data_IF_488891826678
#
_entry.id   IF_488891826678
#
_cell.length_a   1.000
_cell.length_b   1.000
_cell.length_c   1.000
_cell.angle_alpha   90.00
_cell.angle_beta   90.00
_cell.angle_gamma   90.00
#
_symmetry.space_group_name_H-M   'P 1'
#
loop_
_entity.id
_entity.type
_entity.pdbx_description
1 polymer ?
#
# COMPACT_ATOMS: atom_id res chain seq x y z
N UNK A 1 10.42 2.16 -3.82
CA UNK A 1 9.44 1.22 -3.73
C UNK A 1 9.75 0.05 -3.38
N UNK A 2 9.63 -0.34 -1.94
CA UNK A 2 9.72 -2.24 -2.28
C UNK A 2 8.60 -3.25 -2.23
N UNK A 3 9.02 -4.33 -2.16
CA UNK A 3 8.08 -5.28 -2.41
C UNK A 3 9.02 -6.27 -0.91
N UNK A 4 7.70 -6.50 0.14
CA UNK A 4 8.38 -6.88 1.52
C UNK A 4 8.45 -8.21 1.14
N UNK A 5 8.85 -8.84 2.34
CA UNK A 5 9.23 -10.33 2.95
C UNK A 5 8.09 -10.92 2.75
N UNK A 6 6.93 -10.21 3.91
CA UNK A 6 5.80 -10.33 4.37
C UNK A 6 5.17 -11.24 2.81
N UNK A 7 5.26 -9.42 2.00
CA UNK A 7 4.72 -9.79 0.75
C UNK A 7 4.78 -11.04 0.02
N UNK A 8 6.03 -11.15 -0.52
CA UNK A 8 6.53 -12.14 -1.25
C UNK A 8 6.00 -13.67 -0.70
N UNK A 9 5.92 -13.60 0.45
CA UNK A 9 5.52 -15.02 1.07
C UNK A 9 4.26 -14.75 0.78
N UNK A 10 3.16 -14.11 0.93
CA UNK A 10 2.00 -14.66 0.95
C UNK A 10 1.98 -15.16 -1.23
N UNK A 11 2.47 -14.11 -1.80
CA UNK A 11 2.70 -14.98 -2.85
C UNK A 11 3.15 -15.66 -3.65
N UNK A 12 4.29 -16.68 -2.82
CA UNK A 12 4.74 -18.24 -2.42
C UNK A 12 3.79 -18.66 -2.41
N UNK A 13 3.23 -18.95 -0.55
CA UNK A 13 1.93 -19.87 -0.22
C UNK A 13 0.78 -19.93 -1.38
N UNK A 14 0.40 -18.92 -2.10
CA UNK A 14 -0.27 -18.88 -2.92
C UNK A 14 0.29 -19.68 -4.21
N UNK A 15 1.21 -19.55 -5.09
CA UNK A 15 2.08 -20.32 -5.65
C UNK A 15 2.02 -21.47 -5.38
N UNK A 16 2.21 -22.34 -3.91
CA UNK A 16 2.38 -23.50 -3.36
C UNK A 16 1.07 -23.88 -3.04
N UNK A 17 -0.35 -23.52 -3.73
CA UNK A 17 -1.18 -23.72 -3.52
C UNK A 17 -1.97 -23.63 -1.95
N UNK A 18 -1.19 -22.87 -0.60
CA UNK A 18 -1.47 -22.92 0.84
C UNK A 18 -2.63 -21.51 0.62
N UNK A 19 -2.98 -21.46 1.49
CA UNK A 19 -3.89 -20.17 2.12
C UNK A 19 -3.01 -19.00 1.73
N UNK A 20 -3.40 -17.80 1.05
CA UNK A 20 -2.40 -16.46 1.25
C UNK A 20 -4.17 -15.55 0.94
N UNK A 21 -4.32 -14.61 1.35
CA UNK A 21 -4.96 -13.16 1.38
C UNK A 21 -4.92 -12.58 -0.11
N UNK A 22 -5.19 -11.95 -0.87
CA UNK A 22 -4.94 -10.58 -2.31
C UNK A 22 -5.10 -9.29 -1.40
N UNK A 23 -4.48 -8.71 -1.89
CA UNK A 23 -4.74 -7.14 -0.75
C UNK A 23 -5.81 -6.71 -1.22
N UNK A 24 -6.49 -5.74 -0.17
CA UNK A 24 -7.60 -5.52 -0.06
C UNK A 24 -7.77 -3.77 0.48
N UNK A 25 -6.32 -2.86 1.41
CA UNK A 25 -6.36 -2.04 1.65
C UNK A 25 -5.40 -1.13 1.14
N UNK A 26 -5.19 0.00 1.41
CA UNK A 26 -4.27 1.05 1.52
C UNK A 26 -3.74 1.11 2.39
N UNK A 27 -2.39 1.99 3.34
CA UNK A 27 -2.20 2.76 4.16
C UNK A 27 -1.70 3.80 3.90
N UNK A 28 -1.63 4.74 4.54
CA UNK A 28 -0.59 6.21 4.52
C UNK A 28 -0.09 6.62 5.73
N UNK A 29 1.42 7.03 5.57
CA UNK A 29 1.96 7.09 7.04
C UNK A 29 2.71 8.49 6.64
N UNK A 30 3.60 8.85 7.81
CA UNK A 30 3.70 10.34 7.91
C UNK A 30 5.74 9.95 8.03
N UNK A 31 6.15 8.76 7.47
CA UNK A 31 7.17 8.72 8.49
C UNK A 31 8.39 8.72 6.62
N UNK A 32 9.51 8.87 6.72
CA UNK A 32 10.33 8.83 5.48
C UNK A 32 11.67 8.04 5.32
N UNK A 33 11.18 7.35 6.60
CA UNK A 33 12.59 6.60 6.91
C UNK A 33 12.68 5.22 5.80
N UNK A 34 13.69 5.32 4.68
CA UNK A 34 13.62 4.13 3.62
C UNK A 34 13.47 3.35 4.16
N UNK A 35 12.31 2.51 2.43
CA UNK A 35 11.59 1.41 2.71
C UNK A 35 13.41 0.10 2.89
N UNK A 36 12.70 -0.65 3.21
CA UNK A 36 13.55 -1.98 3.56
C UNK A 36 12.46 -2.90 3.33
N UNK A 37 12.90 -4.70 2.53
CA UNK A 37 12.49 -5.62 2.48
C UNK A 37 12.13 -6.27 4.19
N UNK A 38 12.35 -6.14 4.67
CA UNK A 38 11.98 -6.67 6.09
C UNK A 38 10.91 -5.67 6.85
N UNK A 39 10.36 -4.55 6.44
CA UNK A 39 9.06 -3.98 6.77
C UNK A 39 8.08 -4.59 7.41
N UNK A 40 7.17 -5.06 7.87
CA UNK A 40 6.62 -5.59 7.97
C UNK A 40 5.09 -4.36 8.03
N UNK A 41 4.80 -2.96 8.42
CA UNK A 41 4.18 -2.42 8.93
C UNK A 41 4.41 -1.34 7.69
N UNK A 42 3.42 -0.09 7.84
CA UNK A 42 4.24 1.71 7.25
C UNK A 42 4.88 1.94 9.00
N UNK A 43 5.90 2.90 8.81
CA UNK A 43 6.71 3.20 10.10
C UNK A 43 6.12 4.30 11.06
N UNK A 44 5.65 4.82 10.30
CA UNK A 44 3.87 5.17 11.08
C UNK A 44 3.03 5.85 10.30
N UNK A 45 1.95 4.96 10.40
CA UNK A 45 0.88 4.89 9.79
C UNK A 45 -0.33 5.94 10.61
N UNK A 46 -0.96 7.00 9.30
CA UNK A 46 -2.02 7.78 10.02
C UNK A 46 -3.21 7.29 9.68
N UNK A 47 -3.33 5.93 8.71
CA UNK A 47 -4.68 5.54 7.98
C UNK A 47 -4.42 4.54 6.95
N UNK A 48 -5.53 3.76 7.23
CA UNK A 48 -5.54 2.61 6.43
C UNK A 48 -7.27 2.38 5.96
N UNK A 49 -7.57 2.62 4.45
CA UNK A 49 -8.93 2.17 4.27
C UNK A 49 -8.84 1.20 3.33
N UNK A 50 -9.81 0.77 2.25
CA UNK A 50 -10.13 -0.16 1.73
C UNK A 50 -9.97 0.60 0.09
N UNK A 51 -9.66 -0.98 -1.04
CA UNK A 51 -9.10 -0.62 -2.42
C UNK A 51 -10.29 -0.07 -3.04
N UNK A 52 -10.23 0.99 -3.63
CA UNK A 52 -11.73 1.50 -4.56
C UNK A 52 -11.70 0.60 -5.72
N UNK A 53 -10.88 0.05 -6.42
CA UNK A 53 -10.82 -0.57 -7.94
C UNK A 53 -9.24 -1.58 -7.32
N UNK A 54 -9.68 -2.39 -7.78
CA UNK A 54 -8.41 -3.56 -8.41
C UNK A 54 -9.08 -3.71 -10.25
N UNK A 55 -7.63 -3.54 -10.58
CA UNK A 55 -7.78 -3.85 -12.44
C UNK A 55 -6.84 -4.75 -13.00
N UNK A 56 -7.27 -5.90 -13.69
CA UNK A 56 -5.81 -6.73 -14.33
C UNK A 56 -5.74 -6.46 -15.65
N UNK A 57 -4.43 -6.73 -16.49
CA UNK A 57 -4.26 -6.60 -17.30
C UNK A 57 -2.68 -7.35 -17.58
N UNK A 58 -2.42 -7.52 -19.18
CA UNK A 58 -1.63 -8.37 -19.26
C UNK A 58 -0.21 -7.91 -17.98
N UNK A 59 -0.08 -9.20 -17.42
CA UNK A 59 1.27 -9.71 -16.24
C UNK A 59 1.19 -8.86 -15.34
N UNK A 60 0.08 -7.80 -14.63
CA UNK A 60 -0.31 -7.23 -13.97
C UNK A 60 -1.47 -6.58 -13.17
N UNK A 61 -1.20 -6.43 -11.88
CA UNK A 61 -2.89 -5.78 -10.98
C UNK A 61 -2.89 -4.19 -10.74
N UNK A 62 -3.12 -3.50 -10.74
CA UNK A 62 -3.53 -1.94 -10.29
C UNK A 62 -4.19 -2.06 -9.33
N UNK A 63 -3.81 -1.59 -8.30
CA UNK A 63 -4.47 -1.11 -7.34
C UNK A 63 -4.51 0.36 -6.77
N UNK A 64 -5.98 1.22 -6.73
CA UNK A 64 -6.25 2.34 -6.58
C UNK A 64 -7.12 2.46 -5.42
N UNK A 65 -7.26 3.51 -4.50
CA UNK A 65 -7.35 4.55 -3.88
C UNK A 65 -7.16 5.70 -3.35
N UNK A 66 -8.30 6.64 -3.14
CA UNK A 66 -8.22 7.67 -3.08
C UNK A 66 -8.78 8.29 -1.97
N UNK A 67 -7.71 9.20 -0.99
CA UNK A 67 -7.60 9.65 0.34
C UNK A 67 -8.76 11.25 -0.17
N UNK A 68 -9.60 11.34 0.46
CA UNK A 68 -10.53 12.43 0.39
C UNK A 68 -10.53 13.91 0.61
N UNK A 69 -10.69 15.16 0.42
CA UNK A 69 -10.54 16.01 0.77
C UNK A 69 -10.48 16.47 2.18
N UNK A 70 -11.84 15.74 2.76
CA UNK A 70 -12.37 14.93 3.98
C UNK A 70 -11.86 14.96 5.22
N UNK A 71 -10.12 13.79 4.35
CA UNK A 71 -9.67 12.92 5.02
C UNK A 71 -8.37 13.43 5.93
N UNK A 72 -7.55 12.62 6.72
CA UNK A 72 -5.75 13.47 7.22
C UNK A 72 -5.14 14.60 6.88
N UNK A 73 -6.36 15.61 7.08
CA UNK A 73 -6.23 16.78 6.84
C UNK A 73 -5.04 17.87 8.27
N UNK A 74 -4.22 18.52 7.39
CA UNK A 74 -2.51 19.18 8.19
C UNK A 74 -1.64 17.39 8.88
N UNK A 75 -1.96 16.30 7.74
CA UNK A 75 -0.75 15.63 8.01
C UNK A 75 0.54 15.97 6.76
N UNK A 76 1.46 15.36 7.04
CA UNK A 76 2.13 16.09 6.03
C UNK A 76 2.58 13.67 5.41
N UNK A 77 1.83 13.76 4.51
CA UNK A 77 1.99 12.19 3.77
C UNK A 77 3.21 11.80 2.89
N UNK A 78 3.78 10.85 3.78
CA UNK A 78 4.98 10.32 3.10
C UNK A 78 5.35 8.95 2.69
N UNK A 79 4.56 8.54 2.98
CA UNK A 79 4.86 6.67 2.69
C UNK A 79 3.34 5.97 2.67
N UNK A 80 3.40 5.45 1.46
CA UNK A 80 2.21 4.47 1.37
C UNK A 80 2.64 2.56 1.49
N UNK A 81 1.16 2.48 2.07
CA UNK A 81 1.34 0.49 2.15
C UNK A 81 0.41 -0.30 1.17
N UNK A 82 0.45 -1.26 0.34
CA UNK A 82 -1.01 -2.04 0.14
C UNK A 82 -1.01 -3.42 1.36
N UNK A 83 -2.37 -3.28 1.59
CA UNK A 83 -2.19 -4.76 2.56
C UNK A 83 -3.24 -5.33 2.19
N UNK A 84 -3.16 -6.52 3.05
CA UNK A 84 -4.52 -7.84 2.73
C UNK A 84 -5.65 -7.44 3.92
N UNK A 85 -5.54 -6.82 5.10
CA UNK A 85 -6.08 -6.38 5.86
C UNK A 85 -6.46 -4.65 6.43
N UNK A 86 -7.79 -4.26 7.08
CA UNK A 86 -7.01 -2.72 8.02
C UNK A 86 -6.38 -3.07 9.02
N UNK A 87 -5.86 -3.94 9.83
CA UNK A 87 -5.10 -4.01 10.79
C UNK A 87 -4.78 -5.42 11.05
N UNK A 88 -3.42 -5.18 11.33
CA UNK A 88 -2.58 -7.13 11.87
C UNK A 88 -2.76 -7.36 10.57
N UNK A 89 -2.89 -7.08 9.13
CA UNK A 89 -2.44 -7.84 7.79
C UNK A 89 -1.38 -7.80 7.12
N UNK A 90 -0.55 -8.53 6.13
CA UNK A 90 0.65 -8.45 5.39
C UNK A 90 0.62 -7.59 4.63
N UNK A 91 1.28 -6.47 5.07
CA UNK A 91 2.00 -5.25 4.08
C UNK A 91 2.90 -5.98 2.89
N UNK A 92 1.89 -5.84 1.69
CA UNK A 92 2.44 -6.36 0.49
C UNK A 92 4.06 -5.44 -0.47
N UNK A 93 3.67 -4.03 -0.08
CA UNK A 93 4.82 -3.20 -1.00
C UNK A 93 4.50 -1.98 0.61
N UNK A 94 5.71 -1.51 0.21
CA UNK A 94 5.90 0.06 0.82
C UNK A 94 6.71 0.62 0.05
N UNK A 95 6.21 2.33 -0.03
CA UNK A 95 6.89 2.98 -0.62
C UNK A 95 7.03 4.63 0.26
N UNK A 96 7.89 5.23 0.63
CA UNK A 96 8.45 6.46 1.11
C UNK A 96 7.81 7.03 -0.57
N UNK A 97 7.80 8.39 -0.03
CA UNK A 97 7.76 9.61 -1.50
C UNK A 97 7.61 10.88 -1.60
N UNK A 98 8.30 11.83 -2.21
CA UNK A 98 8.20 13.29 -1.92
C UNK A 98 6.79 13.49 -0.89
N UNK A 99 7.30 14.25 0.15
CA UNK A 99 5.96 14.81 0.65
C UNK A 99 4.93 15.68 0.48
N UNK A 100 3.36 14.61 0.85
CA UNK A 100 2.13 15.41 0.80
C UNK A 100 1.40 16.74 1.79
N UNK A 101 1.88 17.88 1.55
CA UNK A 101 0.64 18.27 2.98
C UNK A 101 -0.20 18.62 2.59
N UNK A 102 -1.18 17.76 3.16
CA UNK A 102 -2.82 17.54 3.03
C UNK A 102 -3.41 18.49 3.73
N UNK A 103 -4.28 18.78 2.73
CA UNK A 103 -5.28 20.18 3.53
C UNK A 103 -6.32 19.85 2.96
N UNK A 104 -7.83 20.36 3.12
CA UNK A 104 -9.46 20.56 2.85
C UNK A 104 -9.97 20.55 1.48
N UNK A 105 -8.36 21.14 0.45
CA UNK A 105 -8.66 21.32 -0.87
C UNK A 105 -7.98 20.56 -1.67
N UNK A 106 -7.51 19.48 -1.34
CA UNK A 106 -6.28 18.37 -1.95
C UNK A 106 -6.98 17.04 -1.68
N UNK A 107 -7.26 16.09 -2.46
CA UNK A 107 -7.51 14.92 -3.09
C UNK A 107 -6.61 14.01 -3.43
N UNK A 108 -6.01 13.22 -2.78
CA UNK A 108 -5.03 12.28 -3.00
C UNK A 108 -5.12 10.95 -3.62
N UNK A 109 -4.89 10.57 -4.95
CA UNK A 109 -5.31 9.34 -5.36
C UNK A 109 -3.91 8.48 -5.34
N UNK A 110 -3.67 7.66 -4.49
CA UNK A 110 -2.65 6.33 -4.82
C UNK A 110 -2.68 5.20 -6.12
N UNK A 111 -2.12 4.90 -6.62
CA UNK A 111 -2.00 3.77 -7.22
C UNK A 111 -0.43 2.74 -7.35
N UNK A 112 -0.66 1.99 -7.04
CA UNK A 112 -0.02 0.54 -6.97
C UNK A 112 -0.23 -0.39 -8.02
N UNK A 113 0.87 -0.27 -9.08
CA UNK A 113 1.18 -1.41 -9.84
C UNK A 113 1.87 -2.69 -9.29
N UNK A 114 1.34 -3.66 -9.98
CA UNK A 114 2.08 -4.85 -9.12
C UNK A 114 2.26 -5.75 -10.37
N UNK A 115 3.41 -5.96 -11.33
CA UNK A 115 4.14 -6.34 -12.51
C UNK A 115 4.94 -7.52 -12.70
N UNK A 116 4.38 -8.61 -12.93
CA UNK A 116 5.36 -10.06 -12.96
C UNK A 116 6.60 -9.60 -14.21
N UNK A 117 7.28 -9.43 -13.91
CA UNK A 117 8.68 -9.54 -14.89
C UNK A 117 9.20 -10.68 -15.36
N UNK A 118 9.55 -11.13 -16.42
CA UNK A 118 10.19 -12.12 -16.71
C UNK A 118 11.92 -11.44 -17.40
#
# INVERSE_FOLDING_TARGET
MVFTDVGANEIRDWLAGDAATAPTHFGVGDDNTAETKADTALANELTTDTIDTDSTSDKQVEYTWTLLSTEQNSQSLKEVGLFNAAAAGDMFTRATHATVAKTSSIEVRYKIRVRLVN
#
